data_IF_055154720164
#
_entry.id   IF_055154720164
#
_cell.length_a   1.000
_cell.length_b   1.000
_cell.length_c   1.000
_cell.angle_alpha   90.00
_cell.angle_beta   90.00
_cell.angle_gamma   90.00
#
_symmetry.space_group_name_H-M   'P 1'
#
loop_
_entity.id
_entity.type
_entity.pdbx_description
1 polymer ?
#
# COMPACT_ATOMS: atom_id res chain seq x y z
N UNK A 1 -3.28 -60.07 30.64
CA UNK A 1 -1.75 -60.60 31.03
C UNK A 1 -0.82 -60.05 29.59
N UNK A 2 0.22 -59.23 30.16
CA UNK A 2 1.30 -58.88 30.87
C UNK A 2 1.61 -57.59 30.85
N UNK A 3 2.19 -56.77 31.99
CA UNK A 3 2.98 -56.92 32.89
C UNK A 3 4.13 -57.32 32.42
N UNK A 4 5.62 -55.82 32.55
CA UNK A 4 5.73 -55.19 33.84
C UNK A 4 7.14 -54.44 33.67
N UNK A 5 7.40 -53.35 33.68
CA UNK A 5 8.38 -52.97 34.73
C UNK A 5 9.84 -51.96 34.07
N UNK A 6 10.07 -50.74 34.92
CA UNK A 6 10.93 -49.88 35.51
C UNK A 6 12.60 -50.63 35.35
N UNK A 7 13.18 -49.32 34.92
CA UNK A 7 14.83 -49.63 35.56
C UNK A 7 14.83 -47.99 35.60
N UNK A 8 15.28 -47.76 36.68
CA UNK A 8 15.73 -46.48 36.99
C UNK A 8 17.65 -46.65 37.13
N UNK A 9 18.71 -45.49 36.76
CA UNK A 9 20.00 -45.31 36.93
C UNK A 9 20.09 -43.82 37.67
N UNK A 10 20.41 -43.57 38.50
CA UNK A 10 20.99 -41.80 38.79
C UNK A 10 22.32 -42.19 39.18
N UNK A 11 22.75 -40.96 39.22
CA UNK A 11 24.38 -40.77 39.41
C UNK A 11 25.43 -39.85 38.10
N UNK A 12 26.31 -39.17 37.92
CA UNK A 12 26.92 -37.97 38.93
C UNK A 12 27.51 -37.30 38.06
N UNK A 13 27.35 -35.81 38.31
CA UNK A 13 28.33 -34.83 37.93
C UNK A 13 29.38 -34.60 37.15
N UNK A 14 29.14 -33.82 36.65
CA UNK A 14 30.72 -32.70 36.01
C UNK A 14 30.14 -31.46 35.27
N UNK A 15 30.60 -30.33 35.95
CA UNK A 15 31.29 -29.09 35.97
C UNK A 15 31.94 -28.41 34.71
N UNK A 16 31.68 -27.21 35.04
CA UNK A 16 32.05 -25.97 34.13
C UNK A 16 31.28 -25.51 32.98
N UNK A 17 31.37 -23.94 32.51
CA UNK A 17 31.79 -23.22 33.39
C UNK A 17 30.77 -21.62 32.53
N UNK A 18 31.54 -20.61 32.87
CA UNK A 18 31.01 -19.17 32.72
C UNK A 18 29.50 -18.66 32.75
N UNK A 19 29.75 -17.52 33.32
CA UNK A 19 28.72 -16.11 33.26
C UNK A 19 28.67 -15.19 34.68
N UNK A 20 29.73 -14.51 34.50
CA UNK A 20 29.71 -13.03 35.64
C UNK A 20 28.78 -12.20 35.53
N UNK A 21 27.89 -12.35 36.88
CA UNK A 21 26.94 -10.96 36.24
C UNK A 21 27.79 -10.02 37.85
N UNK A 22 27.10 -8.70 37.30
CA UNK A 22 27.14 -7.48 38.76
C UNK A 22 28.41 -7.08 38.90
N UNK A 23 28.84 -5.91 38.26
CA UNK A 23 29.14 -4.62 39.40
C UNK A 23 28.62 -3.56 39.37
N UNK A 24 28.32 -3.28 40.63
CA UNK A 24 27.72 -1.61 41.39
C UNK A 24 28.72 -1.31 42.15
N UNK A 25 29.79 -0.49 42.11
CA UNK A 25 30.03 0.64 43.04
C UNK A 25 30.07 2.01 43.19
N UNK A 26 28.96 2.70 43.85
CA UNK A 26 29.42 3.95 43.87
C UNK A 26 30.56 4.47 44.18
N UNK A 27 31.30 5.80 44.25
CA UNK A 27 31.91 6.67 45.06
C UNK A 27 32.24 8.27 44.38
N UNK A 28 32.88 9.31 44.97
CA UNK A 28 31.99 10.65 44.73
C UNK A 28 32.54 11.70 44.09
N UNK A 29 32.48 13.19 44.55
CA UNK A 29 32.30 14.25 43.33
C UNK A 29 33.15 15.46 43.50
N UNK A 30 33.46 16.03 42.48
CA UNK A 30 33.76 17.42 42.24
C UNK A 30 35.26 17.78 42.02
N UNK A 31 35.79 18.94 41.37
CA UNK A 31 36.67 19.62 41.10
C UNK A 31 36.31 20.20 39.76
N UNK A 32 36.50 21.55 39.29
CA UNK A 32 36.32 22.21 37.90
C UNK A 32 37.26 22.20 36.90
N UNK A 33 37.37 22.67 35.72
CA UNK A 33 38.29 23.51 35.02
C UNK A 33 37.27 23.84 33.39
N UNK A 34 37.46 24.33 32.69
CA UNK A 34 36.60 25.04 31.65
C UNK A 34 36.67 24.55 29.95
N UNK A 35 35.82 25.18 29.25
CA UNK A 35 35.73 24.44 28.17
C UNK A 35 36.00 25.05 26.87
N UNK A 36 36.56 24.34 26.02
CA UNK A 36 36.55 24.78 24.30
C UNK A 36 37.34 23.79 23.43
N UNK A 37 36.34 23.55 22.36
CA UNK A 37 37.24 23.73 20.80
C UNK A 37 36.71 22.11 19.99
N UNK A 38 35.30 22.71 19.54
CA UNK A 38 35.45 21.83 17.53
C UNK A 38 35.49 20.38 17.29
N UNK A 39 34.58 20.00 17.19
CA UNK A 39 34.25 18.70 16.22
C UNK A 39 34.17 19.17 14.71
N UNK A 40 34.59 19.17 13.46
CA UNK A 40 34.22 19.76 12.44
C UNK A 40 33.91 18.25 11.35
N UNK A 41 32.53 18.34 11.05
CA UNK A 41 32.16 17.76 10.01
C UNK A 41 32.13 16.06 9.52
N UNK A 42 31.06 15.70 10.03
CA UNK A 42 30.43 14.42 9.15
C UNK A 42 29.12 15.32 8.50
N UNK A 43 28.93 15.19 7.66
CA UNK A 43 27.45 15.25 6.39
C UNK A 43 26.43 14.55 6.88
N UNK A 44 25.48 14.50 7.30
CA UNK A 44 24.04 13.63 7.24
C UNK A 44 23.18 13.67 6.01
N UNK A 45 23.83 12.26 5.39
CA UNK A 45 22.61 11.27 4.28
C UNK A 45 21.38 11.64 4.93
N UNK A 46 20.35 12.33 4.44
CA UNK A 46 19.02 11.96 4.56
C UNK A 46 18.55 10.92 4.48
N UNK A 47 18.34 10.18 5.94
CA UNK A 47 17.45 8.78 6.30
C UNK A 47 16.27 9.55 6.95
N UNK A 48 15.30 9.49 6.11
CA UNK A 48 13.90 9.89 6.75
C UNK A 48 13.58 9.21 7.96
N UNK A 49 14.08 9.53 9.62
CA UNK A 49 13.60 8.45 10.11
C UNK A 49 12.26 8.77 10.67
N UNK A 50 11.36 7.73 11.04
CA UNK A 50 9.99 7.29 11.38
C UNK A 50 9.52 8.74 12.39
N UNK A 51 8.61 9.51 12.27
CA UNK A 51 7.49 10.20 12.99
C UNK A 51 7.57 9.21 14.77
N UNK A 52 7.44 10.47 15.39
CA UNK A 52 6.79 9.47 16.64
C UNK A 52 5.29 8.86 16.82
N UNK A 53 4.93 8.16 16.89
CA UNK A 53 3.85 7.27 16.63
C UNK A 53 3.87 6.40 15.63
N UNK A 54 4.65 5.49 15.07
CA UNK A 54 4.24 4.39 14.57
C UNK A 54 4.64 3.00 15.39
N UNK A 55 3.55 2.14 15.34
CA UNK A 55 3.78 0.80 15.93
C UNK A 55 5.34 0.50 15.39
N UNK A 56 6.18 -0.46 16.33
CA UNK A 56 7.15 -0.84 15.71
C UNK A 56 6.48 -2.65 15.03
N UNK A 57 6.63 -2.94 13.61
CA UNK A 57 6.19 -4.00 12.73
C UNK A 57 5.35 -3.43 11.37
N UNK A 58 5.30 -2.86 11.06
CA UNK A 58 4.44 -2.28 9.75
C UNK A 58 5.55 -2.49 8.56
N UNK A 59 5.61 -3.28 8.26
CA UNK A 59 6.65 -3.49 7.26
C UNK A 59 5.46 -3.08 5.79
N UNK A 60 5.34 -1.87 5.71
CA UNK A 60 4.33 -0.84 4.46
C UNK A 60 3.75 0.30 5.29
N UNK A 61 4.00 1.53 3.96
CA UNK A 61 3.44 2.59 4.18
C UNK A 61 2.24 2.56 5.30
N UNK A 62 1.36 3.97 5.12
CA UNK A 62 0.32 4.17 5.43
C UNK A 62 -0.54 3.30 4.47
N UNK A 63 -1.88 2.56 5.07
CA UNK A 63 -2.89 2.49 4.45
C UNK A 63 -3.62 3.15 3.65
N UNK A 64 -3.95 2.95 2.47
CA UNK A 64 -4.49 3.38 1.13
C UNK A 64 -5.33 2.79 0.43
N UNK A 65 -6.92 3.75 -0.37
CA UNK A 65 -7.34 2.87 -0.83
C UNK A 65 -6.69 2.15 -2.42
N UNK A 66 -7.36 0.77 -2.65
CA UNK A 66 -6.55 -0.12 -3.48
C UNK A 66 -6.62 1.09 -4.90
N UNK A 67 -6.26 1.12 -6.07
CA UNK A 67 -6.16 2.24 -7.22
C UNK A 67 -7.18 2.11 -8.19
N UNK A 68 -7.72 1.00 -8.36
CA UNK A 68 -8.83 0.59 -8.79
C UNK A 68 -9.04 -0.44 -8.27
N UNK A 69 -10.30 -0.62 -8.53
CA UNK A 69 -11.12 -2.13 -8.26
C UNK A 69 -11.74 -2.41 -9.90
N UNK A 70 -11.52 -3.68 -10.03
CA UNK A 70 -11.28 -4.73 -11.10
C UNK A 70 -12.54 -5.55 -10.88
N UNK A 71 -13.05 -6.23 -10.30
CA UNK A 71 -14.28 -7.05 -9.87
C UNK A 71 -14.81 -7.27 -8.71
N UNK A 72 -15.85 -7.47 -8.91
CA UNK A 72 -16.44 -8.05 -7.08
C UNK A 72 -17.57 -9.03 -7.84
N UNK A 73 -17.20 -9.76 -7.07
CA UNK A 73 -17.84 -11.49 -6.96
C UNK A 73 -18.39 -11.86 -5.48
N UNK A 74 -19.79 -11.85 -5.38
CA UNK A 74 -20.14 -12.54 -4.05
C UNK A 74 -20.62 -13.84 -4.28
N UNK A 75 -19.90 -14.91 -3.60
CA UNK A 75 -19.90 -16.64 -3.94
C UNK A 75 -20.83 -17.05 -2.98
N UNK A 76 -21.76 -17.69 -2.78
CA UNK A 76 -22.90 -18.40 -2.01
C UNK A 76 -22.12 -19.42 -1.70
N UNK A 77 -21.97 -20.07 -0.26
CA UNK A 77 -21.54 -21.39 -0.02
C UNK A 77 -23.03 -21.80 0.48
N UNK A 78 -23.13 -23.07 0.04
CA UNK A 78 -24.50 -23.60 1.12
C UNK A 78 -24.09 -24.64 2.27
N UNK A 79 -22.73 -24.36 2.38
CA UNK A 79 -21.80 -25.10 3.99
C UNK A 79 -22.62 -24.38 5.40
N UNK A 80 -22.51 -25.04 6.19
CA UNK A 80 -22.22 -24.19 7.41
C UNK A 80 -23.64 -23.71 7.61
N UNK A 81 -24.73 -23.38 7.64
CA UNK A 81 -25.58 -22.78 7.31
C UNK A 81 -26.02 -20.97 6.31
N UNK A 82 -25.31 -21.41 5.28
CA UNK A 82 -25.30 -20.54 4.41
C UNK A 82 -24.50 -19.14 4.76
N UNK A 83 -23.35 -19.67 3.65
CA UNK A 83 -22.12 -18.49 3.95
C UNK A 83 -22.07 -16.97 3.00
N UNK A 84 -22.03 -16.11 2.83
CA UNK A 84 -21.63 -15.20 1.64
C UNK A 84 -20.47 -14.96 1.63
N UNK A 85 -19.60 -14.97 0.28
CA UNK A 85 -17.83 -14.33 0.31
C UNK A 85 -17.88 -13.15 -0.63
N UNK A 86 -17.88 -12.24 -0.26
CA UNK A 86 -17.27 -11.40 -1.20
C UNK A 86 -15.60 -11.52 -1.53
N UNK A 87 -15.23 -11.56 -2.92
CA UNK A 87 -13.89 -10.99 -3.17
C UNK A 87 -14.02 -10.15 -4.22
N UNK A 88 -12.68 -9.78 -3.94
CA UNK A 88 -12.63 -8.31 -4.62
C UNK A 88 -11.33 -8.63 -5.29
N UNK A 89 -11.04 -8.11 -6.40
CA UNK A 89 -9.98 -7.67 -7.03
C UNK A 89 -9.60 -6.48 -7.70
N UNK A 90 -8.42 -5.97 -7.36
CA UNK A 90 -8.14 -4.48 -8.50
C UNK A 90 -6.68 -4.26 -8.26
N UNK A 91 -6.27 -3.25 -8.86
CA UNK A 91 -4.74 -3.08 -9.30
C UNK A 91 -4.43 -1.51 -8.09
N UNK A 92 -2.65 -1.52 -7.84
CA UNK A 92 -1.98 -1.12 -7.24
C UNK A 92 -0.72 -0.50 -8.06
N UNK A 93 -0.55 0.70 -7.67
CA UNK A 93 0.47 1.33 -8.18
C UNK A 93 2.04 0.42 -8.55
N UNK A 94 2.28 -0.55 -7.37
CA UNK A 94 3.65 -1.48 -7.96
C UNK A 94 3.75 -2.36 -7.15
N UNK A 95 4.49 -3.16 -6.88
CA UNK A 95 5.37 -4.04 -6.04
C UNK A 95 4.71 -4.36 -4.77
N UNK A 96 5.09 -3.50 -4.21
CA UNK A 96 4.99 -2.91 -2.68
C UNK A 96 4.08 -2.63 -1.83
N UNK A 97 3.20 -2.72 -2.23
CA UNK A 97 1.94 -2.70 -2.44
C UNK A 97 1.29 -3.97 -0.79
N UNK A 98 1.05 -3.92 0.39
CA UNK A 98 0.65 -5.49 0.76
C UNK A 98 -0.96 -5.06 1.57
N UNK A 99 -1.19 -6.62 1.96
CA UNK A 99 -1.89 -6.36 2.79
C UNK A 99 -3.46 -5.85 2.30
N UNK A 100 -3.83 -6.61 1.23
CA UNK A 100 -5.36 -6.01 0.76
C UNK A 100 -6.35 -6.37 1.85
N UNK A 101 -7.34 -5.56 1.78
CA UNK A 101 -8.14 -6.08 2.72
C UNK A 101 -9.38 -5.79 2.34
N UNK A 102 -11.08 -5.85 3.11
CA UNK A 102 -12.09 -5.35 2.89
C UNK A 102 -12.58 -4.56 3.74
N UNK A 103 -12.92 -3.21 4.04
CA UNK A 103 -13.59 -2.58 5.41
C UNK A 103 -14.75 -2.23 5.12
N UNK A 104 -16.07 -3.04 6.09
CA UNK A 104 -17.08 -2.27 5.64
C UNK A 104 -17.43 -0.37 6.03
N UNK A 105 -18.10 -0.19 5.54
CA UNK A 105 -18.12 1.37 6.08
C UNK A 105 -19.24 1.73 5.67
N UNK A 106 -20.69 0.68 5.71
CA UNK A 106 -22.30 0.87 5.60
C UNK A 106 -22.24 0.26 7.47
N UNK A 107 -22.80 1.22 8.46
CA UNK A 107 -23.22 0.92 9.76
C UNK A 107 -24.81 0.55 9.50
N UNK A 108 -25.16 -0.97 10.25
CA UNK A 108 -26.24 -1.19 10.04
C UNK A 108 -27.06 -1.05 8.78
N UNK A 109 -28.18 -1.53 8.51
CA UNK A 109 -29.07 -1.72 7.87
C UNK A 109 -29.31 -0.31 6.79
N UNK A 110 -28.39 -0.25 5.23
CA UNK A 110 -28.35 1.05 4.82
C UNK A 110 -30.03 1.25 3.53
N UNK A 111 -30.61 2.30 3.21
CA UNK A 111 -31.55 2.31 2.90
C UNK A 111 -31.61 1.30 1.46
N UNK A 112 -30.78 2.10 0.77
CA UNK A 112 -30.73 0.80 -0.70
C UNK A 112 -30.17 -0.31 -0.63
N UNK A 113 -29.94 -0.61 0.48
CA UNK A 113 -30.10 -2.20 0.71
C UNK A 113 -28.22 -2.92 0.45
N UNK A 114 -27.51 -1.56 -0.06
CA UNK A 114 -26.03 -2.45 -0.61
C UNK A 114 -24.89 -2.16 0.49
N UNK A 115 -23.88 -3.47 0.68
CA UNK A 115 -23.21 -3.37 1.53
C UNK A 115 -22.11 -2.41 0.88
N UNK A 116 -22.03 -1.33 1.53
CA UNK A 116 -20.28 -0.54 0.92
C UNK A 116 -19.49 -0.85 1.75
N UNK A 117 -18.27 -1.27 1.18
CA UNK A 117 -16.97 -1.94 1.32
C UNK A 117 -15.76 -0.69 0.64
N UNK A 118 -14.83 -0.20 1.56
CA UNK A 118 -13.31 0.30 0.74
C UNK A 118 -12.45 -1.16 0.54
N UNK A 119 -12.19 -0.85 -0.35
CA UNK A 119 -10.87 -1.95 -0.82
C UNK A 119 -9.84 -0.94 -0.74
N UNK A 120 -8.91 -1.61 0.41
CA UNK A 120 -7.77 -1.13 0.75
C UNK A 120 -6.48 -1.82 1.09
N UNK A 121 -5.09 -1.03 0.70
CA UNK A 121 -4.13 -2.31 0.92
C UNK A 121 -3.12 -1.30 1.88
N UNK A 122 -2.03 -1.60 2.29
CA UNK A 122 -0.90 -0.83 2.80
C UNK A 122 -0.02 -0.32 1.69
N UNK A 123 0.13 1.33 1.31
CA UNK A 123 0.81 1.84 0.19
C UNK A 123 2.58 1.38 0.52
N UNK A 124 3.52 2.02 -0.51
CA UNK A 124 4.14 2.33 -0.14
C UNK A 124 5.36 3.48 1.02
N UNK A 125 5.95 3.15 1.40
CA UNK A 125 6.36 4.53 2.43
C UNK A 125 6.89 5.43 2.43
N UNK A 126 6.85 5.11 0.82
CA UNK A 126 7.13 7.16 -0.06
C UNK A 126 7.10 6.87 -1.36
N UNK A 127 7.43 7.70 -2.23
CA UNK A 127 7.50 7.43 -3.97
C UNK A 127 8.01 6.26 -4.57
N UNK A 128 7.64 5.83 -5.23
CA UNK A 128 7.84 4.61 -6.07
C UNK A 128 8.14 4.70 -7.38
N UNK A 129 9.05 4.49 -8.33
CA UNK A 129 9.02 4.45 -10.09
C UNK A 129 8.40 4.26 -10.52
N UNK A 130 8.05 4.10 -11.65
CA UNK A 130 7.03 4.10 -12.84
C UNK A 130 7.39 2.19 -13.16
N UNK A 131 5.90 1.75 -13.24
CA UNK A 131 5.97 0.39 -12.91
C UNK A 131 4.47 -0.13 -13.39
N UNK A 132 4.42 -1.46 -13.72
CA UNK A 132 3.12 -2.23 -14.49
C UNK A 132 2.13 -2.19 -13.37
N UNK A 133 0.91 -1.88 -13.34
CA UNK A 133 0.03 -2.25 -12.23
C UNK A 133 0.11 -3.28 -11.92
N UNK A 134 -0.20 -3.78 -10.20
CA UNK A 134 -0.24 -4.89 -9.80
C UNK A 134 -1.20 -5.45 -9.67
N UNK A 135 -1.70 -6.31 -9.89
CA UNK A 135 -3.07 -6.95 -9.00
C UNK A 135 -3.04 -7.72 -7.98
N UNK A 136 -4.29 -7.26 -6.80
CA UNK A 136 -4.67 -6.97 -5.93
C UNK A 136 -5.61 -8.74 -5.76
N UNK A 137 -5.65 -8.44 -4.41
CA UNK A 137 -6.77 -9.43 -3.76
C UNK A 137 -6.92 -9.56 -2.76
N UNK A 138 -8.48 -9.05 -2.35
CA UNK A 138 -9.14 -9.51 -0.97
C UNK A 138 -10.65 -10.50 -0.63
N UNK A 139 -10.78 -10.79 0.30
CA UNK A 139 -12.07 -11.75 0.26
C UNK A 139 -12.78 -10.76 1.84
N UNK A 140 -13.85 -11.32 1.50
CA UNK A 140 -14.25 -11.11 3.57
C UNK A 140 -15.89 -11.78 3.20
N UNK A 141 -15.78 -12.78 4.44
CA UNK A 141 -16.59 -13.83 4.60
C UNK A 141 -18.25 -12.76 5.23
N UNK A 142 -19.21 -12.09 4.96
CA UNK A 142 -20.51 -12.05 5.16
C UNK A 142 -21.30 -12.85 5.96
N UNK A 143 -21.83 -13.01 7.18
CA UNK A 143 -23.08 -12.96 8.10
C UNK A 143 -23.94 -13.96 7.33
N UNK A 144 -24.26 -15.21 7.52
CA UNK A 144 -25.75 -15.42 7.33
C UNK A 144 -26.85 -14.74 7.55
N UNK A 145 -27.75 -14.30 6.45
CA UNK A 145 -28.77 -13.72 7.03
C UNK A 145 -28.61 -12.11 6.77
N UNK A 146 -27.88 -11.69 6.32
CA UNK A 146 -27.46 -10.03 5.98
C UNK A 146 -28.61 -9.54 5.37
N UNK A 147 -28.48 -8.50 5.45
CA UNK A 147 -30.18 -7.51 4.77
C UNK A 147 -29.42 -7.28 3.48
N UNK A 148 -28.63 -7.27 3.16
CA UNK A 148 -27.98 -6.69 2.02
C UNK A 148 -28.30 -7.59 0.69
N UNK A 149 -29.06 -6.65 -0.36
CA UNK A 149 -29.14 -6.80 -1.82
C UNK A 149 -28.04 -7.40 -2.89
N UNK A 150 -27.23 -6.87 -2.72
CA UNK A 150 -25.91 -6.04 -3.42
C UNK A 150 -24.89 -5.45 -2.84
N UNK A 151 -23.94 -5.28 -3.39
CA UNK A 151 -22.45 -5.00 -2.76
C UNK A 151 -22.03 -3.56 -3.46
N UNK A 152 -20.93 -2.71 -2.96
CA UNK A 152 -20.67 -2.02 -3.47
C UNK A 152 -19.38 -1.45 -3.30
N UNK A 153 -18.33 -1.13 -3.86
CA UNK A 153 -16.80 -1.26 -3.52
C UNK A 153 -15.74 -0.53 -4.27
N UNK A 154 -15.58 0.24 -3.20
CA UNK A 154 -14.87 1.58 -3.66
C UNK A 154 -13.51 1.81 -3.48
N UNK A 155 -12.40 2.14 -4.63
CA UNK A 155 -10.87 1.39 -4.49
C UNK A 155 -10.83 3.49 -4.64
N UNK A 156 -9.63 3.65 -4.81
CA UNK A 156 -9.17 5.21 -4.74
C UNK A 156 -9.70 5.83 -5.92
N UNK A 157 -9.89 5.44 -7.40
CA UNK A 157 -10.13 6.36 -8.62
C UNK A 157 -11.85 5.40 -9.69
N UNK A 158 -12.28 4.22 -8.25
CA UNK A 158 -13.40 3.59 -8.82
C UNK A 158 -13.96 3.00 -8.22
N UNK A 159 -15.39 2.88 -8.28
CA UNK A 159 -16.17 1.95 -7.79
C UNK A 159 -16.74 1.26 -8.55
N UNK A 160 -17.35 -0.17 -7.81
CA UNK A 160 -17.63 -1.19 -8.87
C UNK A 160 -19.12 -1.78 -7.75
N UNK A 161 -20.33 -1.67 -8.29
CA UNK A 161 -21.91 -1.69 -7.95
C UNK A 161 -21.80 -3.31 -8.80
N UNK A 162 -21.93 -4.62 -7.63
CA UNK A 162 -22.64 -6.10 -7.54
C UNK A 162 -24.11 -5.52 -7.05
N UNK A 163 -25.31 -5.51 -8.21
CA UNK A 163 -26.87 -5.19 -7.95
C UNK A 163 -27.57 -6.55 -6.90
N UNK A 164 -27.02 -7.91 -7.68
CA UNK A 164 -27.60 -9.05 -7.26
C UNK A 164 -25.97 -9.69 -6.03
N UNK A 165 -26.80 -10.54 -4.27
CA UNK A 165 -25.88 -11.89 -4.23
C UNK A 165 -26.62 -13.05 -4.54
N UNK A 166 -26.26 -14.04 -5.16
CA UNK A 166 -24.71 -14.21 -5.23
C UNK A 166 -24.54 -13.37 -6.98
N UNK A 167 -23.47 -12.89 -7.10
CA UNK A 167 -23.27 -12.79 -8.45
C UNK A 167 -21.67 -11.91 -8.41
N UNK A 168 -21.91 -11.56 -9.82
CA UNK A 168 -20.28 -10.87 -10.51
C UNK A 168 -20.67 -9.58 -11.38
N UNK A 169 -19.46 -8.66 -11.06
CA UNK A 169 -19.70 -7.24 -11.58
C UNK A 169 -18.15 -6.83 -11.79
N UNK A 170 -17.76 -6.70 -12.88
CA UNK A 170 -16.31 -6.42 -13.58
C UNK A 170 -16.56 -4.68 -14.37
N UNK A 171 -15.42 -4.07 -14.05
CA UNK A 171 -15.00 -2.90 -14.68
C UNK A 171 -13.88 -3.12 -15.80
N UNK A 172 -13.22 -2.56 -16.82
CA UNK A 172 -12.07 -2.49 -17.66
C UNK A 172 -11.37 -1.87 -16.83
N UNK A 173 -10.04 -2.70 -16.95
CA UNK A 173 -8.76 -1.61 -16.37
C UNK A 173 -8.48 -0.60 -17.22
N UNK A 174 -7.73 0.14 -16.79
CA UNK A 174 -7.46 1.31 -16.99
C UNK A 174 -6.38 1.29 -18.00
N UNK A 175 -6.36 1.92 -19.00
CA UNK A 175 -5.44 1.77 -20.58
C UNK A 175 -4.08 2.02 -20.51
N UNK A 176 -3.35 2.45 -19.43
CA UNK A 176 -2.02 3.08 -19.66
C UNK A 176 -1.76 3.41 -17.57
N UNK A 177 -0.41 2.38 -17.71
CA UNK A 177 -0.16 2.39 -16.51
C UNK A 177 0.85 3.19 -16.08
N UNK A 178 1.57 3.66 -17.33
CA UNK A 178 2.89 4.76 -17.34
C UNK A 178 3.69 3.79 -17.14
N UNK A 179 4.42 2.82 -17.25
CA UNK A 179 5.11 1.74 -16.76
C UNK A 179 6.14 2.43 -18.04
N UNK A 180 5.48 2.80 -19.53
CA UNK A 180 6.36 3.26 -20.78
C UNK A 180 6.01 4.37 -21.21
N UNK A 181 6.18 5.31 -19.93
CA UNK A 181 5.84 6.81 -20.31
C UNK A 181 7.12 7.71 -20.69
N UNK A 182 7.97 7.27 -19.66
CA UNK A 182 9.16 7.95 -20.02
C UNK A 182 9.78 8.18 -21.59
N UNK A 183 9.98 9.46 -22.35
CA UNK A 183 10.64 9.47 -23.58
C UNK A 183 9.63 10.10 -24.36
N UNK A 184 8.04 9.46 -23.91
CA UNK A 184 7.01 9.79 -24.87
C UNK A 184 6.31 11.86 -24.16
N UNK A 185 5.39 11.93 -25.48
CA UNK A 185 4.99 13.22 -25.56
C UNK A 185 3.64 12.89 -24.90
N UNK A 186 4.07 14.08 -23.69
CA UNK A 186 2.49 14.50 -22.95
C UNK A 186 1.74 15.16 -23.62
N UNK A 187 0.40 14.73 -23.91
CA UNK A 187 -0.98 15.34 -24.59
C UNK A 187 -1.77 15.79 -23.26
N UNK A 188 -1.95 17.04 -22.95
CA UNK A 188 -3.20 17.41 -21.84
C UNK A 188 -4.24 17.58 -22.47
N UNK A 189 -5.88 16.93 -21.64
CA UNK A 189 -6.20 16.59 -22.51
C UNK A 189 -7.02 17.93 -22.94
N UNK A 190 -7.53 17.68 -24.21
CA UNK A 190 -8.73 18.56 -25.45
C UNK A 190 -7.34 19.24 -26.08
N UNK A 191 -5.89 18.92 -25.72
CA UNK A 191 -5.02 19.47 -27.27
C UNK A 191 -4.62 18.43 -27.64
N UNK A 192 -3.85 18.61 -29.13
CA UNK A 192 -3.04 17.83 -30.04
C UNK A 192 -2.04 17.42 -29.85
N UNK A 193 -1.49 16.41 -30.27
CA UNK A 193 -0.01 15.79 -30.08
C UNK A 193 0.52 16.84 -31.03
N UNK A 194 2.22 16.96 -30.69
CA UNK A 194 3.16 17.05 -31.94
C UNK A 194 2.91 17.11 -33.12
N UNK A 195 2.86 17.79 -33.70
CA UNK A 195 3.28 17.49 -35.49
C UNK A 195 4.33 16.14 -35.76
N UNK A 196 3.44 15.50 -36.49
CA UNK A 196 4.47 14.27 -37.02
C UNK A 196 4.79 13.26 -35.88
N UNK A 197 4.15 13.58 -34.37
CA UNK A 197 4.41 12.58 -33.52
C UNK A 197 3.88 10.88 -34.25
N UNK A 198 4.44 10.36 -33.65
CA UNK A 198 3.57 9.09 -33.67
C UNK A 198 2.70 8.70 -32.67
N UNK A 199 1.61 7.73 -32.76
CA UNK A 199 0.72 7.57 -31.83
C UNK A 199 1.21 6.86 -30.86
N UNK A 200 2.57 5.87 -30.93
CA UNK A 200 3.01 5.48 -29.95
C UNK A 200 4.44 5.87 -29.14
N UNK A 201 4.68 7.33 -29.68
CA UNK A 201 5.13 8.00 -29.06
C UNK A 201 4.57 9.28 -28.41
N UNK A 202 2.76 9.01 -27.65
CA UNK A 202 2.23 10.27 -27.05
C UNK A 202 1.74 9.23 -26.53
N UNK A 203 1.53 9.93 -24.90
CA UNK A 203 0.92 10.02 -23.73
C UNK A 203 -0.46 10.87 -23.67
N UNK A 204 -1.67 10.50 -23.77
CA UNK A 204 -2.63 11.10 -23.57
C UNK A 204 -3.16 11.28 -22.08
N UNK A 205 -3.35 12.38 -21.65
CA UNK A 205 -3.78 12.57 -20.24
C UNK A 205 -5.02 12.04 -19.90
N UNK A 206 -5.66 12.09 -20.85
CA UNK A 206 -7.24 11.21 -21.17
C UNK A 206 -7.26 9.44 -21.07
N UNK A 207 -5.92 9.12 -21.03
CA UNK A 207 -5.61 7.44 -20.60
C UNK A 207 -5.00 7.45 -19.59
N UNK A 208 -4.85 7.89 -18.92
CA UNK A 208 -4.05 7.79 -17.55
C UNK A 208 -5.09 8.12 -16.36
N UNK A 209 -4.71 7.38 -15.03
CA UNK A 209 -5.63 7.80 -14.03
C UNK A 209 -6.05 8.92 -13.56
N UNK A 210 -6.71 9.15 -12.84
CA UNK A 210 -6.99 10.16 -12.54
C UNK A 210 -6.43 11.42 -11.94
N UNK A 211 -5.20 10.38 -11.18
CA UNK A 211 -5.27 11.82 -9.92
C UNK A 211 -3.92 12.10 -10.44
N UNK A 212 -3.19 12.98 -10.95
CA UNK A 212 -2.16 13.31 -11.72
C UNK A 212 -1.75 14.45 -11.33
N UNK A 213 -0.18 14.73 -11.14
CA UNK A 213 0.33 15.66 -11.07
C UNK A 213 1.34 16.16 -12.42
N UNK A 214 1.66 17.16 -13.00
CA UNK A 214 2.17 17.43 -14.12
C UNK A 214 3.13 18.53 -14.00
N UNK A 215 4.60 18.50 -13.72
CA UNK A 215 5.28 19.51 -13.67
C UNK A 215 6.23 19.65 -14.86
N UNK A 216 6.24 20.93 -15.22
CA UNK A 216 6.85 21.62 -16.29
C UNK A 216 8.10 22.30 -15.25
N UNK A 217 9.02 22.51 -16.63
CA UNK A 217 10.39 22.98 -16.01
C UNK A 217 10.40 24.56 -15.17
N UNK A 218 9.21 25.19 -15.45
CA UNK A 218 9.29 26.32 -14.76
C UNK A 218 8.30 26.09 -13.66
N UNK A 219 7.38 25.02 -13.07
CA UNK A 219 6.71 24.86 -12.49
C UNK A 219 6.96 25.04 -11.08
N UNK A 220 6.66 25.55 -9.81
CA UNK A 220 7.07 25.08 -8.47
C UNK A 220 5.74 23.98 -7.68
N UNK A 221 6.51 23.58 -7.26
CA UNK A 221 5.55 22.81 -6.46
C UNK A 221 5.11 22.94 -5.31
N UNK A 222 4.12 22.97 -4.95
CA UNK A 222 2.79 23.70 -4.37
C UNK A 222 2.57 22.81 -2.89
N UNK A 223 2.96 21.73 -3.19
CA UNK A 223 2.93 20.45 -1.60
C UNK A 223 4.06 19.38 -1.90
N UNK A 224 4.24 18.87 -0.96
CA UNK A 224 4.79 17.92 -0.89
C UNK A 224 4.15 16.46 -0.41
N UNK A 225 2.83 16.95 0.34
CA UNK A 225 1.96 15.73 0.86
C UNK A 225 2.08 14.61 -0.46
N UNK A 226 2.47 13.60 0.05
CA UNK A 226 2.46 11.88 -0.66
C UNK A 226 0.97 11.52 -0.82
N UNK A 227 0.84 11.35 -1.62
CA UNK A 227 -0.63 10.31 -1.91
C UNK A 227 -0.60 9.10 -3.01
N UNK A 228 -0.44 7.66 -2.72
CA UNK A 228 -0.02 6.75 -2.93
C UNK A 228 -1.00 6.56 -4.57
N UNK A 229 -1.91 6.80 -4.87
CA UNK A 229 -2.68 7.02 -5.92
C UNK A 229 -2.80 7.96 -7.27
N UNK A 230 -1.67 9.08 -6.77
CA UNK A 230 -1.41 10.12 -7.50
C UNK A 230 -0.02 9.33 -8.70
N UNK A 231 -0.26 9.74 -9.95
CA UNK A 231 0.85 9.62 -10.76
C UNK A 231 1.23 11.04 -11.06
N UNK A 232 2.72 11.83 -10.69
CA UNK A 232 3.08 12.80 -10.80
C UNK A 232 4.51 12.48 -12.55
N UNK A 233 3.95 13.36 -13.33
CA UNK A 233 4.98 13.40 -14.68
C UNK A 233 5.88 14.71 -14.35
N UNK A 234 7.29 14.37 -14.76
CA UNK A 234 7.78 15.68 -15.08
C UNK A 234 8.22 15.97 -16.52
N UNK A 235 7.71 17.03 -16.73
CA UNK A 235 7.73 17.47 -18.61
C UNK A 235 9.40 18.03 -18.56
N UNK A 236 10.08 17.92 -20.03
CA UNK A 236 10.66 18.43 -20.58
C UNK A 236 10.31 20.08 -21.23
N UNK A 237 10.80 20.92 -21.58
CA UNK A 237 10.59 22.19 -22.36
C UNK A 237 10.16 21.74 -23.64
N UNK A 238 10.45 20.64 -24.27
CA UNK A 238 9.52 20.20 -25.46
C UNK A 238 8.17 19.44 -25.06
N UNK A 239 7.91 19.43 -24.44
CA UNK A 239 6.51 18.32 -23.47
C UNK A 239 7.20 16.86 -23.68
N UNK A 240 8.09 16.23 -23.32
CA UNK A 240 8.29 14.91 -23.33
C UNK A 240 8.78 14.98 -21.57
N UNK A 241 8.21 13.49 -21.82
CA UNK A 241 7.97 12.98 -19.84
C UNK A 241 9.22 12.35 -19.78
N UNK A 242 10.48 13.28 -18.88
CA UNK A 242 11.44 13.23 -18.38
C UNK A 242 11.39 12.02 -17.39
N UNK A 243 10.99 11.90 -16.37
CA UNK A 243 10.84 11.45 -15.33
C UNK A 243 9.80 10.84 -14.75
N UNK A 244 9.30 10.40 -13.60
CA UNK A 244 7.73 10.16 -13.24
C UNK A 244 7.81 9.58 -12.16
N UNK A 245 6.83 9.44 -11.19
CA UNK A 245 7.03 8.52 -10.20
C UNK A 245 5.29 8.52 -9.65
N UNK A 246 4.77 7.42 -8.95
CA UNK A 246 3.86 7.48 -8.27
C UNK A 246 4.12 8.05 -6.98
N UNK A 247 3.36 8.43 -5.70
CA UNK A 247 3.79 9.50 -4.41
C UNK A 247 3.83 8.46 -3.54
#
# INVERSE_FOLDING_TARGET
>A
MTQSKFVALASLIAAGLLGSAAQAQQQPPAAGGPPQGQQQGQQPGYAGGPGPGQPPGTVGGPPAPVVFVTSVEVLRSDRNGGLDVVRVRGLVTGSDWSQPHLIPITQGQPRDGMLDLIFQASAPAGAAGLGPFMPVEAILPVETGHPYKGVRVRGGNNAISLKAIPGYAEAAAPKEDCAKCIGKFFVAKGANPPAGAAADNVVREADLPYTLRIIKPTDGIPSYALDPNRLTLLLSEDGRIVDGAWD
#
